data_IF_775759592638
#
_entry.id   IF_775759592638
#
_cell.length_a   1.000
_cell.length_b   1.000
_cell.length_c   1.000
_cell.angle_alpha   90.00
_cell.angle_beta   90.00
_cell.angle_gamma   90.00
#
_symmetry.space_group_name_H-M   'P 1'
#
loop_
_entity.id
_entity.type
_entity.pdbx_description
1 polymer ?
#
# COMPACT_ATOMS: atom_id res chain seq x y z
N UNK A 1 -4.75 -1.03 39.83
CA UNK A 1 -4.12 -0.56 39.24
C UNK A 1 -4.55 -1.29 37.63
N UNK A 2 -5.13 -0.62 37.32
CA UNK A 2 -6.08 -0.85 35.97
C UNK A 2 -4.53 -0.27 35.20
N UNK A 3 -4.40 -1.67 34.59
CA UNK A 3 -3.45 -1.21 33.16
C UNK A 3 -4.81 -0.62 32.12
N UNK A 4 -4.55 0.35 32.09
CA UNK A 4 -4.66 0.87 30.46
C UNK A 4 -3.98 0.14 29.49
N UNK A 5 -4.60 -0.93 28.99
CA UNK A 5 -3.72 -1.35 27.41
C UNK A 5 -4.43 0.22 26.93
N UNK A 6 -2.95 1.36 26.25
CA UNK A 6 -3.65 1.98 25.05
C UNK A 6 -4.10 1.19 23.68
N UNK A 7 -5.14 0.69 23.63
CA UNK A 7 -5.23 -0.49 21.97
C UNK A 7 -4.35 0.96 21.10
N UNK A 8 -2.68 0.69 21.18
CA UNK A 8 -1.82 1.83 19.78
C UNK A 8 -3.04 1.12 18.63
N UNK A 9 -3.69 2.62 18.46
CA UNK A 9 -4.66 3.00 17.23
C UNK A 9 -3.47 3.08 16.34
N UNK A 10 -4.25 1.28 15.62
CA UNK A 10 -3.64 0.72 13.95
C UNK A 10 -3.81 1.44 13.15
N UNK A 11 -2.99 2.36 12.07
CA UNK A 11 -3.05 3.40 10.87
C UNK A 11 -3.44 2.15 9.97
N UNK A 12 -4.84 1.91 9.42
CA UNK A 12 -5.43 0.80 7.78
C UNK A 12 -5.33 1.79 7.19
N UNK A 13 -5.21 0.54 5.44
CA UNK A 13 -5.54 1.01 4.70
C UNK A 13 -6.87 0.76 3.94
N UNK A 14 -7.37 1.33 3.44
CA UNK A 14 -9.01 1.24 2.47
C UNK A 14 -9.31 1.52 1.56
N UNK A 15 -10.01 0.71 0.53
CA UNK A 15 -10.64 0.79 -0.65
C UNK A 15 -12.25 0.76 -0.61
N UNK A 16 -12.40 2.44 -0.71
CA UNK A 16 -13.81 2.25 -0.25
C UNK A 16 -14.13 1.64 1.43
N UNK A 17 -15.13 1.15 1.12
CA UNK A 17 -15.10 0.68 2.50
C UNK A 17 -14.77 -0.83 3.34
N UNK A 18 -13.75 -1.55 2.37
CA UNK A 18 -13.01 -2.71 2.42
C UNK A 18 -11.49 -2.24 2.78
N UNK A 19 -11.57 -2.69 4.51
CA UNK A 19 -9.82 -2.75 4.87
C UNK A 19 -9.11 -3.33 4.13
N UNK A 20 -7.96 -3.24 4.16
CA UNK A 20 -6.81 -4.18 3.18
C UNK A 20 -5.84 -4.39 4.45
N UNK A 21 -5.51 -3.71 4.47
CA UNK A 21 -3.75 -4.29 5.76
C UNK A 21 -3.76 -2.66 6.83
N UNK A 22 -2.97 -3.54 7.86
CA UNK A 22 -2.04 -2.36 8.51
C UNK A 22 -1.19 -1.60 7.77
N UNK A 23 -0.70 -0.61 7.98
CA UNK A 23 0.45 0.23 7.76
C UNK A 23 1.68 -0.43 8.50
N UNK A 24 3.05 0.07 7.93
CA UNK A 24 4.16 -0.15 8.81
C UNK A 24 4.56 -1.90 8.66
N UNK A 25 3.77 -2.85 7.82
CA UNK A 25 4.48 -3.89 7.67
C UNK A 25 5.90 -3.80 6.44
N UNK A 26 6.78 -4.33 6.79
CA UNK A 26 7.91 -3.84 5.60
C UNK A 26 7.51 -5.17 4.52
N UNK A 27 7.97 -5.04 3.91
CA UNK A 27 8.02 -5.58 2.27
C UNK A 27 9.33 -6.70 2.42
N UNK A 28 10.33 -6.01 2.92
CA UNK A 28 11.09 -6.88 2.67
C UNK A 28 12.24 -6.38 1.65
N UNK A 29 11.43 -5.53 0.99
CA UNK A 29 12.09 -4.76 -0.50
C UNK A 29 12.25 -3.41 -0.74
N UNK A 30 13.19 -2.76 -1.62
CA UNK A 30 13.72 -1.58 -1.70
C UNK A 30 12.98 -1.11 -2.80
N UNK A 31 13.23 0.33 -3.22
CA UNK A 31 11.98 1.51 -3.83
C UNK A 31 13.78 1.48 -4.53
N UNK A 32 13.63 1.93 -6.19
CA UNK A 32 14.48 2.34 -6.84
C UNK A 32 15.59 2.94 -6.21
N UNK A 33 15.39 3.92 -5.78
CA UNK A 33 16.51 4.75 -4.16
C UNK A 33 17.06 3.96 -3.47
N UNK A 34 16.48 2.69 -3.26
CA UNK A 34 17.53 1.83 -1.91
C UNK A 34 16.57 1.96 -0.87
N UNK A 35 15.52 2.51 -0.52
CA UNK A 35 14.74 2.57 0.59
C UNK A 35 14.22 1.83 1.11
N UNK A 36 13.79 0.76 1.83
CA UNK A 36 12.79 -0.25 2.40
C UNK A 36 11.51 0.53 2.12
N UNK A 37 10.76 -0.14 1.49
CA UNK A 37 9.46 -0.40 1.71
C UNK A 37 7.86 -0.67 2.61
N UNK A 38 7.04 -0.14 2.96
CA UNK A 38 6.32 -0.46 3.92
C UNK A 38 4.80 -0.79 3.30
N UNK A 39 4.46 -1.44 3.79
CA UNK A 39 2.65 -1.19 3.21
C UNK A 39 2.41 0.13 4.38
N UNK A 40 1.56 1.11 3.26
CA UNK A 40 1.15 2.34 3.25
C UNK A 40 2.31 3.48 2.63
N UNK A 41 3.21 2.88 2.31
CA UNK A 41 3.86 3.65 1.78
C UNK A 41 3.27 4.35 0.47
N UNK A 42 3.09 5.59 0.22
CA UNK A 42 2.18 6.25 -1.41
C UNK A 42 3.65 5.76 -2.13
N UNK A 43 3.47 5.25 -3.31
CA UNK A 43 4.59 4.98 -4.41
C UNK A 43 4.00 5.65 -5.60
N UNK A 44 5.22 6.05 -6.81
CA UNK A 44 5.08 6.21 -8.25
C UNK A 44 5.48 4.75 -8.76
N UNK A 45 4.79 4.38 -9.64
CA UNK A 45 5.21 2.89 -10.75
C UNK A 45 6.06 3.50 -11.91
N UNK A 46 6.81 3.01 -12.39
CA UNK A 46 7.19 3.33 -13.53
C UNK A 46 7.71 2.39 -14.29
N UNK A 47 7.79 2.42 -15.61
CA UNK A 47 7.47 1.18 -16.82
C UNK A 47 8.99 1.68 -17.04
N UNK A 48 9.75 0.36 -17.78
CA UNK A 48 10.55 0.57 -18.93
C UNK A 48 10.44 0.26 -19.90
N UNK A 49 10.54 0.53 -21.20
CA UNK A 49 10.12 0.46 -22.39
C UNK A 49 11.07 1.03 -23.12
N UNK A 50 11.25 0.22 -24.28
CA UNK A 50 12.51 0.33 -25.74
C UNK A 50 11.42 1.26 -26.94
N UNK A 51 11.47 2.85 -26.10
CA UNK A 51 10.90 3.57 -27.10
C UNK A 51 11.82 3.72 -28.73
N UNK A 52 11.60 3.43 -29.63
CA UNK A 52 12.52 3.75 -31.25
C UNK A 52 13.85 3.25 -31.14
N UNK A 53 14.72 2.79 -30.00
CA UNK A 53 15.71 3.25 -29.84
C UNK A 53 16.57 1.72 -28.85
N UNK A 54 17.68 1.40 -28.72
CA UNK A 54 18.68 0.29 -28.23
C UNK A 54 18.70 1.04 -26.49
N UNK A 55 18.12 2.12 -26.34
CA UNK A 55 17.86 2.34 -25.28
C UNK A 55 17.08 2.68 -24.15
N UNK A 56 17.29 1.72 -23.23
CA UNK A 56 15.80 1.63 -21.90
C UNK A 56 15.32 2.69 -21.77
N UNK A 57 14.12 3.48 -21.62
CA UNK A 57 13.93 4.25 -21.23
C UNK A 57 12.88 4.01 -20.27
N UNK A 58 12.88 5.15 -19.61
CA UNK A 58 11.97 4.83 -17.73
C UNK A 58 10.63 5.84 -17.64
N UNK A 59 9.87 5.29 -18.04
CA UNK A 59 8.41 6.54 -18.14
C UNK A 59 7.17 6.47 -16.51
N UNK A 60 7.40 7.42 -15.94
CA UNK A 60 6.21 7.51 -15.13
C UNK A 60 5.04 6.97 -15.34
N UNK A 61 4.17 6.07 -14.66
CA UNK A 61 3.08 6.12 -14.87
C UNK A 61 2.56 7.06 -14.66
N UNK A 62 0.83 7.50 -15.40
CA UNK A 62 0.40 8.62 -14.97
C UNK A 62 -0.50 8.17 -13.34
N UNK A 63 -0.33 8.76 -12.54
CA UNK A 63 -0.83 8.18 -10.91
C UNK A 63 -0.03 7.40 -9.84
N UNK A 64 -0.35 7.64 -8.60
CA UNK A 64 -0.03 7.45 -7.16
C UNK A 64 -0.56 6.11 -7.26
N UNK A 65 0.11 4.99 -6.21
CA UNK A 65 -0.77 4.39 -5.81
C UNK A 65 -0.13 4.01 -4.20
N UNK A 66 -0.46 2.97 -3.62
CA UNK A 66 0.10 2.49 -2.12
C UNK A 66 0.54 1.23 -2.17
N UNK A 67 1.25 1.21 -1.63
CA UNK A 67 2.15 -0.24 -0.93
C UNK A 67 0.72 -1.15 0.08
N UNK A 68 0.47 -2.39 -0.31
CA UNK A 68 -0.64 -2.68 0.86
C UNK A 68 -0.70 -4.23 0.74
N UNK A 69 -1.32 -5.28 1.46
CA UNK A 69 -1.36 -6.47 1.25
C UNK A 69 -2.85 -6.58 1.54
N UNK A 70 -3.25 -7.97 1.57
CA UNK A 70 -4.78 -8.43 1.76
C UNK A 70 -5.10 -9.08 3.01
N UNK A 71 -4.59 -8.23 4.00
CA UNK A 71 -5.24 -9.15 5.49
C UNK A 71 -6.14 -9.58 5.92
N UNK A 72 -6.88 -8.61 5.25
CA UNK A 72 -8.62 -8.56 5.69
C UNK A 72 -9.30 -8.46 5.12
N UNK A 73 -10.41 -9.75 4.86
CA UNK A 73 -11.62 -9.53 3.85
C UNK A 73 -12.83 -8.95 4.77
N UNK A 74 -13.45 -8.24 4.47
CA UNK A 74 -14.83 -7.27 4.42
C UNK A 74 -15.87 -7.95 4.00
N UNK A 75 -16.62 -7.97 5.24
CA UNK A 75 -18.30 -8.76 4.98
C UNK A 75 -19.31 -7.77 5.69
N UNK A 76 -20.56 -7.89 4.64
CA UNK A 76 -22.02 -6.53 5.68
C UNK A 76 -22.78 -7.84 6.31
N UNK A 77 -22.70 -8.08 7.85
CA UNK A 77 -23.27 -8.45 8.52
C UNK A 77 -24.49 -7.73 9.44
N UNK A 78 -25.83 -7.86 9.15
CA UNK A 78 -26.73 -7.12 9.67
C UNK A 78 -26.64 -5.39 9.60
N UNK A 79 -26.16 -5.23 8.50
CA UNK A 79 -25.93 -3.65 7.90
C UNK A 79 -24.64 -3.45 9.01
N UNK A 80 -23.92 -4.08 9.08
CA UNK A 80 -22.98 -3.40 10.10
C UNK A 80 -21.49 -4.15 9.01
N UNK A 81 -20.46 -3.31 8.40
CA UNK A 81 -19.45 -3.54 8.37
C UNK A 81 -18.70 -4.24 9.08
N UNK A 82 -17.76 -5.54 8.50
CA UNK A 82 -17.19 -6.40 9.54
C UNK A 82 -15.92 -6.72 9.03
N UNK A 83 -14.36 -6.22 9.63
CA UNK A 83 -13.27 -6.58 9.21
C UNK A 83 -13.20 -7.61 9.99
N UNK A 84 -12.44 -8.95 9.05
CA UNK A 84 -11.99 -10.37 9.27
C UNK A 84 -10.22 -10.52 9.15
N UNK A 85 -9.55 -10.26 10.04
CA UNK A 85 -8.18 -10.48 9.57
C UNK A 85 -8.21 -11.88 8.88
N UNK A 86 -7.67 -12.38 7.51
CA UNK A 86 -7.70 -13.71 6.93
C UNK A 86 -6.17 -14.22 6.84
N UNK A 87 -5.15 -13.59 6.73
CA UNK A 87 -3.79 -13.86 7.02
C UNK A 87 -3.10 -12.71 7.51
N UNK A 88 -2.26 -13.04 8.94
CA UNK A 88 -1.23 -12.58 9.81
C UNK A 88 -0.20 -11.78 8.97
N UNK A 89 0.16 -12.96 7.71
CA UNK A 89 2.00 -12.67 7.21
C UNK A 89 1.59 -12.71 6.16
N UNK A 90 0.54 -11.52 4.90
CA UNK A 90 1.00 -11.57 3.66
C UNK A 90 1.76 -11.11 2.83
N UNK A 91 1.57 -11.31 1.91
CA UNK A 91 3.09 -10.75 0.95
C UNK A 91 2.43 -9.11 0.59
N UNK A 92 2.85 -8.44 0.71
CA UNK A 92 2.96 -6.66 0.45
C UNK A 92 2.71 -6.97 -1.43
N UNK A 93 2.19 -5.76 -1.24
CA UNK A 93 2.41 -5.98 -2.94
C UNK A 93 1.64 -4.09 -3.62
N UNK A 94 2.03 -3.45 -4.64
CA UNK A 94 1.70 -2.10 -5.00
C UNK A 94 0.18 -2.46 -5.42
N UNK A 95 -0.78 -1.38 -4.49
CA UNK A 95 -1.96 -1.48 -5.02
C UNK A 95 -2.20 -1.32 -6.60
N UNK A 96 -3.95 -2.06 -6.67
CA UNK A 96 -3.87 -1.80 -8.73
C UNK A 96 -3.69 -2.82 -8.84
N UNK A 97 -2.09 -3.17 -9.18
CA UNK A 97 -1.22 -4.00 -10.09
C UNK A 97 -0.42 -5.17 -9.25
N UNK A 98 -1.07 -6.17 -9.29
CA UNK A 98 -0.36 -7.32 -8.71
C UNK A 98 0.90 -7.44 -9.06
N UNK A 99 1.81 -7.99 -8.59
CA UNK A 99 3.33 -8.75 -8.99
C UNK A 99 3.82 -7.45 -10.19
N UNK A 100 3.31 -5.79 -9.71
CA UNK A 100 4.53 -5.16 -10.46
C UNK A 100 5.42 -5.14 -9.36
N UNK A 101 6.25 -5.16 -9.47
CA UNK A 101 7.53 -5.70 -9.03
C UNK A 101 8.08 -4.33 -8.20
N UNK A 102 8.54 -4.50 -6.96
CA UNK A 102 9.59 -3.89 -6.29
C UNK A 102 10.79 -4.98 -6.97
N UNK A 103 10.65 -5.82 -7.53
CA UNK A 103 11.58 -6.87 -8.21
C UNK A 103 11.06 -6.99 -9.61
N UNK A 104 10.48 -6.08 -10.82
CA UNK A 104 10.26 -6.73 -11.79
C UNK A 104 11.36 -5.70 -12.50
N UNK A 105 12.30 -6.66 -13.66
CA UNK A 105 12.63 -5.93 -14.17
C UNK A 105 12.13 -5.02 -15.18
N UNK A 106 11.03 -5.15 -15.99
CA UNK A 106 10.50 -3.83 -16.88
C UNK A 106 9.50 -2.74 -15.36
N UNK A 107 9.78 -2.81 -14.68
CA UNK A 107 8.87 -2.42 -13.46
C UNK A 107 9.58 -1.52 -12.21
N UNK A 108 9.51 -0.72 -11.88
CA UNK A 108 10.14 0.21 -10.69
C UNK A 108 9.30 0.83 -10.20
N UNK A 109 9.60 0.80 -8.50
CA UNK A 109 8.82 1.80 -8.02
C UNK A 109 9.33 2.42 -6.89
N UNK A 110 8.94 4.01 -6.63
CA UNK A 110 9.48 4.95 -6.01
C UNK A 110 8.63 5.41 -5.27
N UNK A 111 9.10 5.14 -3.71
CA UNK A 111 8.45 6.37 -2.46
C UNK A 111 8.38 7.55 -2.64
N UNK A 112 6.88 8.01 -2.72
CA UNK A 112 6.98 9.32 -2.49
C UNK A 112 6.30 10.41 -1.26
N UNK A 113 5.50 9.19 -0.49
CA UNK A 113 5.33 9.57 0.86
C UNK A 113 5.49 8.48 1.55
N UNK A 114 6.19 8.25 3.24
CA UNK A 114 6.08 6.73 4.10
C UNK A 114 5.09 7.01 5.17
N UNK A 115 4.67 6.02 5.06
CA UNK A 115 3.33 5.17 6.11
C UNK A 115 3.77 6.04 7.26
N UNK A 116 4.68 6.70 7.45
CA UNK A 116 4.92 6.99 8.70
C UNK A 116 4.42 9.04 8.82
N UNK A 117 4.18 9.10 8.15
CA UNK A 117 3.74 10.62 7.32
C UNK A 117 2.23 10.85 6.87
N UNK A 118 1.65 9.56 6.65
CA UNK A 118 0.28 9.45 6.89
C UNK A 118 -0.27 10.45 7.50
N UNK A 119 -2.33 10.69 7.55
CA UNK A 119 -2.34 10.79 8.96
C UNK A 119 -3.97 10.20 8.35
N UNK A 120 -4.73 9.99 9.59
CA UNK A 120 -5.97 9.36 10.17
C UNK A 120 -6.82 10.57 9.24
N UNK A 121 -7.74 9.96 8.03
CA UNK A 121 -8.51 10.50 7.57
C UNK A 121 -8.17 10.80 6.37
N UNK A 122 -7.03 11.29 5.86
CA UNK A 122 -5.84 11.05 4.59
C UNK A 122 -6.79 10.45 3.14
N UNK A 123 -7.23 10.79 2.36
CA UNK A 123 -7.95 10.40 1.01
C UNK A 123 -7.46 10.80 -0.21
N UNK A 124 -7.53 9.52 -0.48
CA UNK A 124 -6.88 10.04 -2.05
C UNK A 124 -7.39 9.18 -2.97
N UNK A 125 -8.85 10.47 -3.36
CA UNK A 125 -9.73 9.82 -4.59
C UNK A 125 -9.63 9.25 -5.63
N UNK A 126 -8.47 9.88 -6.38
CA UNK A 126 -8.22 10.00 -7.79
C UNK A 126 -7.72 8.24 -7.94
N UNK A 127 -6.64 7.96 -7.29
CA UNK A 127 -6.12 6.40 -7.02
C UNK A 127 -7.09 5.35 -6.13
N UNK A 128 -8.20 5.86 -5.31
CA UNK A 128 -9.47 5.03 -4.82
C UNK A 128 -8.91 4.30 -3.23
N UNK A 129 -7.60 4.76 -2.62
CA UNK A 129 -7.77 4.56 -1.34
C UNK A 129 -7.54 5.63 0.08
N UNK A 130 -7.44 5.22 1.36
CA UNK A 130 -7.87 6.14 2.35
C UNK A 130 -7.13 5.43 3.57
N UNK A 131 -6.80 6.17 4.38
CA UNK A 131 -6.29 5.60 5.35
C UNK A 131 -6.99 5.90 6.63
N UNK A 132 -7.23 5.39 7.77
CA UNK A 132 -8.25 5.54 8.88
C UNK A 132 -7.22 4.82 10.25
N UNK A 133 -7.42 4.92 11.49
CA UNK A 133 -7.36 4.77 12.48
C UNK A 133 -8.48 3.62 12.92
N UNK A 134 -8.07 2.36 13.58
CA UNK A 134 -8.87 1.27 13.36
C UNK A 134 -8.84 -0.13 14.62
#
# INVERSE_FOLDING_TARGET
METNTTEDYMMRIFSGACCVCNTGISTGELDWNGNELYTGDIVQIWHGDYLDTDQEQWLPENGLTVIVANQYTTTIINHQVVHKLIDENPIPYTMGIKNIGIQGDDWKVVRVKSHKDVVNGEHWPEFGFNFKEE
#
